data_IF_471666024812
#
_entry.id   IF_471666024812
#
_cell.length_a   1.000
_cell.length_b   1.000
_cell.length_c   1.000
_cell.angle_alpha   90.00
_cell.angle_beta   90.00
_cell.angle_gamma   90.00
#
_symmetry.space_group_name_H-M   'P 1'
#
loop_
_entity.id
_entity.type
_entity.pdbx_description
1 polymer ?
#
# COMPACT_ATOMS: atom_id res chain seq x y z
N UNK A 1 -0.58 25.11 5.00
CA UNK A 1 -1.11 23.41 4.98
C UNK A 1 -1.32 23.15 3.67
N UNK A 2 -1.93 23.44 2.59
CA UNK A 2 -2.01 22.47 1.38
C UNK A 2 -0.13 22.74 0.35
N UNK A 3 0.58 23.70 0.87
CA UNK A 3 1.77 23.80 0.58
C UNK A 3 2.37 22.37 1.07
N UNK A 4 2.72 22.51 2.31
CA UNK A 4 3.26 21.57 2.64
C UNK A 4 2.61 19.79 2.73
N UNK A 5 1.33 19.84 2.21
CA UNK A 5 0.90 18.13 1.72
C UNK A 5 1.60 18.22 -0.01
N UNK A 6 1.26 19.60 -0.58
CA UNK A 6 1.92 18.93 -2.24
C UNK A 6 3.51 18.89 -1.89
N UNK A 7 4.26 19.25 -1.07
CA UNK A 7 5.43 19.07 -0.99
C UNK A 7 5.95 17.94 -0.67
N UNK A 8 5.30 17.54 0.46
CA UNK A 8 5.59 16.34 1.31
C UNK A 8 4.71 15.22 0.89
N UNK A 9 3.97 15.10 0.02
CA UNK A 9 3.30 14.18 0.19
C UNK A 9 2.48 13.92 -1.54
N UNK A 10 2.06 14.83 -1.87
CA UNK A 10 1.38 14.93 -3.66
C UNK A 10 2.39 14.93 -4.45
N UNK A 11 3.49 15.91 -4.36
CA UNK A 11 4.61 15.72 -5.63
C UNK A 11 5.09 14.95 -5.94
N UNK A 12 5.31 13.56 -4.63
CA UNK A 12 5.31 12.18 -5.10
C UNK A 12 4.94 11.24 -6.18
N UNK A 13 3.97 11.67 -6.44
CA UNK A 13 2.61 10.73 -7.08
C UNK A 13 3.05 10.63 -8.50
N UNK A 14 3.49 11.79 -9.17
CA UNK A 14 4.41 11.98 -10.42
C UNK A 14 5.19 10.82 -10.70
N UNK A 15 6.49 11.24 -9.85
CA UNK A 15 7.43 10.04 -9.67
C UNK A 15 7.32 8.49 -9.44
N UNK A 16 6.19 8.55 -8.72
CA UNK A 16 5.66 7.12 -8.54
C UNK A 16 5.50 6.44 -9.42
N UNK A 17 4.36 7.01 -10.13
CA UNK A 17 3.98 6.44 -11.54
C UNK A 17 4.68 6.17 -12.62
N UNK A 18 5.76 6.84 -12.75
CA UNK A 18 6.84 6.86 -13.44
C UNK A 18 7.44 5.48 -13.31
N UNK A 19 7.95 5.47 -11.89
CA UNK A 19 8.55 4.52 -11.52
C UNK A 19 7.77 2.78 -11.74
N UNK A 20 6.03 2.76 -11.26
CA UNK A 20 5.61 1.65 -12.41
C UNK A 20 5.59 1.35 -13.17
N UNK A 21 5.37 2.21 -14.33
CA UNK A 21 5.64 2.24 -15.35
C UNK A 21 6.78 1.37 -16.24
N UNK A 22 8.33 2.12 -15.53
CA UNK A 22 9.51 1.59 -15.68
C UNK A 22 10.09 0.34 -15.29
N UNK A 23 9.10 0.05 -14.35
CA UNK A 23 9.77 -1.55 -13.45
C UNK A 23 9.82 -2.59 -14.33
N UNK A 24 10.65 -2.76 -14.09
CA UNK A 24 11.44 -4.31 -14.76
C UNK A 24 11.35 -5.23 -13.37
N UNK A 25 10.47 -6.09 -13.85
CA UNK A 25 10.08 -7.20 -12.94
C UNK A 25 8.60 -7.61 -12.64
N UNK A 26 8.39 -8.81 -11.76
CA UNK A 26 7.18 -8.97 -11.14
C UNK A 26 6.20 -8.34 -11.00
N UNK A 27 4.80 -8.38 -10.31
CA UNK A 27 4.08 -6.92 -10.12
C UNK A 27 3.98 -7.21 -8.43
N UNK A 28 4.43 -8.43 -7.78
CA UNK A 28 4.35 -8.61 -6.37
C UNK A 28 5.83 -7.66 -6.18
N UNK A 29 7.52 -7.82 -6.82
CA UNK A 29 8.60 -6.90 -6.56
C UNK A 29 7.90 -5.78 -6.42
N UNK A 30 7.04 -5.21 -7.31
CA UNK A 30 6.47 -3.98 -7.36
C UNK A 30 5.92 -3.49 -6.03
N UNK A 31 4.60 -4.72 -5.84
CA UNK A 31 4.14 -4.28 -4.19
C UNK A 31 4.80 -3.78 -3.52
N UNK A 32 6.27 -5.30 -2.67
CA UNK A 32 6.90 -4.39 -2.10
C UNK A 32 8.02 -3.01 -2.20
N UNK A 33 8.26 -3.10 -2.97
CA UNK A 33 8.99 -1.80 -3.10
C UNK A 33 7.82 -0.28 -2.91
N UNK A 34 6.95 -0.70 -3.44
CA UNK A 34 6.17 0.57 -3.04
C UNK A 34 6.02 0.85 -1.71
N UNK A 35 5.62 -0.57 -0.84
CA UNK A 35 5.89 -0.08 0.49
C UNK A 35 6.87 0.04 1.32
N UNK A 36 7.96 -0.55 0.77
CA UNK A 36 9.24 0.30 1.19
C UNK A 36 9.48 1.28 0.77
N UNK A 37 9.06 1.99 -0.39
CA UNK A 37 9.28 3.28 -0.68
C UNK A 37 8.42 4.19 0.57
N UNK A 38 7.11 3.97 0.17
CA UNK A 38 5.60 4.57 0.82
C UNK A 38 6.43 4.48 2.10
N UNK A 39 6.73 3.68 2.98
CA UNK A 39 7.34 3.48 4.37
C UNK A 39 8.66 4.59 4.69
N UNK A 40 9.48 4.66 3.93
CA UNK A 40 10.79 5.66 4.12
C UNK A 40 10.37 6.88 3.33
N UNK A 41 9.96 7.17 2.57
CA UNK A 41 9.38 8.79 2.33
C UNK A 41 8.03 9.24 2.82
N UNK A 42 7.21 8.62 3.58
CA UNK A 42 6.04 8.86 4.00
C UNK A 42 5.93 8.36 5.45
N UNK A 43 5.46 7.48 5.36
CA UNK A 43 5.40 6.47 7.13
C UNK A 43 5.96 6.90 7.96
N UNK A 44 7.33 6.40 7.20
CA UNK A 44 8.84 6.84 8.79
C UNK A 44 9.34 8.44 8.85
N UNK A 45 8.12 9.12 8.26
CA UNK A 45 8.72 10.74 8.91
C UNK A 45 7.53 11.74 9.31
N UNK A 46 7.95 12.63 9.69
CA UNK A 46 6.73 13.49 9.84
C UNK A 46 5.69 13.80 9.04
N UNK A 47 5.35 13.63 7.49
CA UNK A 47 4.20 13.80 6.53
C UNK A 47 3.37 12.76 6.82
N UNK A 48 3.40 11.67 7.64
CA UNK A 48 2.11 10.55 8.12
C UNK A 48 1.91 11.42 9.32
N UNK A 49 1.82 11.95 10.02
CA UNK A 49 1.56 13.27 10.59
C UNK A 49 0.49 14.05 10.39
N UNK A 50 0.47 14.79 9.06
CA UNK A 50 -0.79 15.59 8.43
C UNK A 50 -2.08 14.01 8.02
N UNK A 51 -1.44 12.77 7.44
CA UNK A 51 -2.62 11.75 7.33
C UNK A 51 -3.47 11.51 8.85
N UNK A 52 -2.57 11.85 9.75
CA UNK A 52 -3.58 11.60 10.85
C UNK A 52 -4.45 12.76 11.50
N UNK A 53 -3.72 13.61 11.34
CA UNK A 53 -4.62 15.01 11.41
C UNK A 53 -5.69 15.01 10.83
N UNK A 54 -5.61 15.00 8.96
CA UNK A 54 -6.99 14.92 8.27
C UNK A 54 -7.69 13.55 8.65
N UNK A 55 -7.56 12.67 9.35
CA UNK A 55 -8.31 11.46 9.60
C UNK A 55 -9.03 12.36 10.88
N UNK A 56 -8.64 13.07 11.44
CA UNK A 56 -9.13 13.03 12.98
C UNK A 56 -10.17 14.71 13.12
N UNK A 57 -9.79 15.27 11.59
CA UNK A 57 -10.28 16.72 12.25
C UNK A 57 -11.39 17.20 10.03
N UNK A 58 -11.28 16.00 9.59
CA UNK A 58 -12.25 15.99 7.92
C UNK A 58 -13.13 17.08 8.71
N UNK A 59 -14.20 15.85 9.48
CA UNK A 59 -15.40 17.08 9.58
C UNK A 59 -15.34 18.23 10.30
N UNK A 60 -14.56 18.44 10.80
CA UNK A 60 -14.17 20.12 11.22
C UNK A 60 -13.61 21.14 10.63
N UNK A 61 -13.20 20.36 9.30
CA UNK A 61 -12.55 21.29 8.13
C UNK A 61 -12.97 20.60 7.05
N UNK A 62 -14.02 20.68 6.38
CA UNK A 62 -14.19 20.03 5.45
C UNK A 62 -13.55 20.36 3.60
N UNK A 63 -13.35 21.77 3.81
CA UNK A 63 -12.40 22.51 2.52
C UNK A 63 -10.93 21.63 2.56
N UNK A 64 -10.05 21.24 3.44
CA UNK A 64 -9.23 20.88 3.79
C UNK A 64 -9.42 19.22 3.35
N UNK A 65 -10.20 18.65 4.26
CA UNK A 65 -11.11 17.06 3.79
C UNK A 65 -10.40 16.90 2.33
N UNK A 66 -10.91 17.69 1.50
CA UNK A 66 -11.90 17.87 0.20
C UNK A 66 -10.44 17.71 -0.61
N UNK A 67 -9.45 18.91 -0.40
CA UNK A 67 -8.13 19.17 -0.95
C UNK A 67 -7.47 17.89 -0.67
N UNK A 68 -7.19 17.38 0.45
CA UNK A 68 -6.54 16.08 1.16
C UNK A 68 -7.10 14.90 0.09
N UNK A 69 -8.63 14.56 -0.18
CA UNK A 69 -8.88 14.07 -1.11
C UNK A 69 -8.44 13.72 -2.39
N UNK A 70 -8.50 15.09 -2.69
CA UNK A 70 -7.94 15.59 -4.32
C UNK A 70 -6.67 15.04 -4.57
N UNK A 71 -5.94 15.80 -3.74
CA UNK A 71 -4.61 15.59 -3.99
C UNK A 71 -3.49 14.67 -3.69
N UNK A 72 -3.93 13.68 -2.20
CA UNK A 72 -3.42 12.46 -1.92
C UNK A 72 -4.33 11.44 -1.50
N UNK A 73 -5.53 11.48 -1.53
CA UNK A 73 -6.03 9.84 -1.58
C UNK A 73 -6.84 9.71 -2.77
N UNK A 74 -7.29 10.32 -3.78
CA UNK A 74 -7.58 9.73 -4.92
C UNK A 74 -6.25 9.74 -5.75
N UNK A 75 -5.37 10.04 -6.01
CA UNK A 75 -4.03 9.78 -6.77
C UNK A 75 -3.06 8.52 -6.19
N UNK A 76 -3.14 8.36 -4.56
CA UNK A 76 -2.67 7.16 -4.17
C UNK A 76 -3.53 6.01 -4.37
N UNK A 77 -5.01 6.44 -4.57
CA UNK A 77 -5.73 5.39 -4.87
C UNK A 77 -5.55 4.56 -6.25
N UNK A 78 -5.43 5.88 -7.09
CA UNK A 78 -5.18 5.38 -8.90
C UNK A 78 -4.24 4.28 -8.61
N UNK A 79 -3.06 4.89 -8.17
CA UNK A 79 -1.48 3.83 -8.24
C UNK A 79 -1.61 2.98 -7.96
N UNK A 80 -2.33 2.53 -6.78
CA UNK A 80 -2.30 1.40 -6.61
C UNK A 80 -3.36 0.63 -7.47
N UNK A 81 -4.26 0.90 -7.65
CA UNK A 81 -5.39 0.50 -8.78
C UNK A 81 -4.54 0.09 -10.21
N UNK A 82 -3.82 0.68 -10.63
CA UNK A 82 -2.89 0.35 -12.10
C UNK A 82 -2.23 -0.32 -11.55
N UNK A 83 -1.12 -0.50 -10.34
CA UNK A 83 -0.50 -1.78 -9.86
C UNK A 83 -1.27 -3.05 -10.09
N UNK A 84 -2.61 -2.84 -9.22
CA UNK A 84 -3.05 -4.12 -9.17
C UNK A 84 -3.82 -4.67 -10.57
N UNK A 85 -4.06 -4.10 -11.27
CA UNK A 85 -4.50 -4.51 -12.67
C UNK A 85 -3.23 -4.51 -13.21
N UNK A 86 -2.43 -4.20 -13.54
CA UNK A 86 -0.79 -4.35 -14.11
C UNK A 86 -0.95 -6.46 -13.64
N UNK A 87 -0.86 -6.36 -12.30
CA UNK A 87 -0.94 -8.29 -12.12
C UNK A 87 -2.04 -9.04 -12.86
N UNK A 88 -3.35 -8.35 -12.73
CA UNK A 88 -4.25 -9.09 -12.89
C UNK A 88 -3.84 -9.24 -14.86
N UNK A 89 -3.67 -7.96 -15.48
CA UNK A 89 -3.47 -8.45 -16.75
C UNK A 89 -1.58 -9.57 -17.30
N UNK A 90 -1.36 -9.21 -16.33
CA UNK A 90 0.22 -10.55 -16.51
C UNK A 90 -0.16 -11.63 -15.89
N UNK A 91 -1.44 -11.96 -15.23
CA UNK A 91 -1.71 -13.27 -14.64
C UNK A 91 -1.39 -14.03 -13.35
N UNK A 92 -0.57 -12.65 -13.20
CA UNK A 92 0.30 -12.61 -11.90
C UNK A 92 -0.72 -12.82 -10.51
N UNK A 93 -1.77 -11.75 -10.48
CA UNK A 93 -2.98 -11.76 -9.72
C UNK A 93 -4.11 -12.55 -10.05
N UNK A 94 -5.15 -12.78 -9.16
CA UNK A 94 -6.38 -13.40 -9.06
C UNK A 94 -7.34 -11.74 -9.93
N UNK A 95 -7.95 -11.97 -10.58
CA UNK A 95 -9.46 -11.42 -10.61
C UNK A 95 -9.75 -10.91 -9.81
N UNK A 96 -9.96 -9.60 -9.80
CA UNK A 96 -11.02 -8.89 -8.06
C UNK A 96 -11.63 -7.68 -8.73
N UNK A 97 -12.25 -7.28 -7.70
CA UNK A 97 -12.77 -5.92 -7.86
C UNK A 97 -11.82 -4.89 -7.56
N UNK A 98 -11.64 -4.02 -8.63
CA UNK A 98 -10.40 -3.13 -8.34
C UNK A 98 -10.82 -1.66 -7.74
N UNK A 99 -11.51 -1.39 -7.32
CA UNK A 99 -12.35 -0.33 -6.12
C UNK A 99 -12.16 -0.38 -5.10
N UNK A 100 -12.33 -2.03 -4.56
CA UNK A 100 -12.19 -2.60 -3.05
C UNK A 100 -11.24 -2.81 -3.18
N UNK A 101 -10.39 -3.46 -4.15
CA UNK A 101 -8.87 -4.20 -3.91
C UNK A 101 -7.88 -3.25 -3.82
N UNK A 102 -7.81 -2.09 -4.38
CA UNK A 102 -7.16 -0.84 -3.59
C UNK A 102 -7.51 -0.91 -2.11
N UNK A 103 -8.02 -1.15 -1.37
CA UNK A 103 -8.16 -0.99 0.30
C UNK A 103 -7.30 -2.47 1.13
N UNK A 104 -7.17 -3.43 0.23
CA UNK A 104 -6.70 -4.60 0.97
C UNK A 104 -5.07 -3.99 1.18
N UNK A 105 -4.66 -3.29 -0.05
CA UNK A 105 -3.14 -2.56 0.06
C UNK A 105 -3.06 -1.31 0.99
N UNK A 106 -3.69 -0.34 0.76
CA UNK A 106 -3.83 0.88 2.11
C UNK A 106 -4.58 0.80 3.26
N UNK A 107 -4.82 -0.28 3.72
CA UNK A 107 -5.43 -0.22 5.11
C UNK A 107 -4.40 -0.77 5.81
N UNK A 108 -3.66 -1.69 5.60
CA UNK A 108 -2.34 -1.95 6.58
C UNK A 108 -1.68 -0.80 6.64
N UNK A 109 -1.12 0.37 5.13
CA UNK A 109 -0.53 1.34 5.77
C UNK A 109 -1.00 2.54 6.28
N UNK A 110 -2.28 2.95 6.17
CA UNK A 110 -3.59 3.52 7.27
C UNK A 110 -3.18 3.34 8.60
N UNK A 111 -3.07 2.22 8.99
CA UNK A 111 -3.19 1.64 9.91
C UNK A 111 -2.06 1.79 11.00
N UNK A 112 -0.71 1.54 9.87
CA UNK A 112 0.59 2.18 10.14
C UNK A 112 0.88 3.43 10.53
N UNK A 113 0.06 4.26 9.95
CA UNK A 113 0.85 5.79 10.02
C UNK A 113 -0.45 6.12 11.15
N UNK A 114 -1.42 5.68 11.50
CA UNK A 114 -2.44 6.12 12.79
C UNK A 114 -1.84 5.30 13.97
N UNK A 115 -1.67 3.98 13.88
CA UNK A 115 -0.67 3.46 15.06
C UNK A 115 0.59 4.63 15.39
N UNK A 116 1.51 4.53 15.16
CA UNK A 116 2.87 5.58 14.58
C UNK A 116 2.53 6.82 15.06
N UNK A 117 1.34 7.14 15.05
CA UNK A 117 1.09 8.80 15.30
C UNK A 117 0.13 9.10 16.84
N UNK A 118 -0.26 7.84 17.13
CA UNK A 118 -1.51 7.79 18.15
C UNK A 118 -0.91 7.13 19.39
N UNK A 119 -1.55 6.13 18.87
CA UNK A 119 -0.83 4.78 20.14
C UNK A 119 0.70 4.30 20.23
N UNK A 120 0.88 4.57 19.64
CA UNK A 120 2.78 3.70 19.40
C UNK A 120 3.91 4.30 20.34
N UNK A 121 3.62 5.82 20.20
CA UNK A 121 4.41 6.39 21.36
C UNK A 121 3.68 6.05 22.91
N UNK A 122 2.46 5.55 23.22
CA UNK A 122 2.21 5.18 24.37
C UNK A 122 1.88 3.40 24.81
N UNK A 123 2.66 3.03 23.78
CA UNK A 123 2.63 1.66 23.88
C UNK A 123 3.38 1.09 25.36
N UNK A 124 2.55 -0.01 25.38
CA UNK A 124 3.02 -0.89 27.09
C UNK A 124 4.35 -1.15 26.97
N UNK A 125 5.33 -1.50 28.05
CA UNK A 125 6.76 -1.48 28.21
C UNK A 125 7.37 -2.80 27.17
N UNK A 126 6.17 -3.72 27.53
CA UNK A 126 6.10 -5.82 27.16
C UNK A 126 5.66 -5.59 25.57
N UNK A 127 5.05 -4.64 25.36
CA UNK A 127 4.65 -4.58 23.83
C UNK A 127 6.06 -4.58 23.05
N UNK A 128 5.97 -5.04 21.83
CA UNK A 128 7.21 -5.38 21.08
C UNK A 128 6.30 -5.36 19.61
N UNK A 129 6.14 -4.00 19.44
CA UNK A 129 5.47 -3.93 17.66
C UNK A 129 6.87 -3.14 16.86
N UNK A 130 7.23 -3.45 15.79
CA UNK A 130 8.27 -2.83 15.04
C UNK A 130 7.32 -2.74 13.93
N UNK A 131 7.34 -1.55 12.98
CA UNK A 131 6.88 -0.98 11.71
C UNK A 131 7.24 -2.13 10.39
N UNK A 132 8.61 -2.34 10.44
CA UNK A 132 9.01 -3.66 9.79
C UNK A 132 8.42 -4.86 9.41
N UNK A 133 8.53 -5.54 11.15
CA UNK A 133 7.97 -6.92 11.19
C UNK A 133 6.51 -6.64 10.62
N UNK A 134 6.26 -5.68 11.19
CA UNK A 134 4.15 -5.30 10.54
C UNK A 134 4.22 -4.87 8.97
N UNK A 135 5.04 -4.32 8.32
CA UNK A 135 4.81 -4.09 6.67
C UNK A 135 5.27 -5.75 6.11
N UNK A 136 6.08 -6.04 7.02
CA UNK A 136 6.76 -7.91 5.92
C UNK A 136 5.43 -8.57 6.09
N UNK A 137 4.70 -8.73 7.54
CA UNK A 137 3.68 -9.52 7.82
C UNK A 137 2.70 -8.90 6.99
N UNK A 138 2.33 -7.89 6.25
CA UNK A 138 1.15 -7.61 5.73
C UNK A 138 1.34 -7.63 4.06
N UNK A 139 2.75 -7.71 3.80
CA UNK A 139 2.79 -7.81 2.56
C UNK A 139 2.51 -9.15 2.45
N UNK A 140 3.22 -10.20 3.03
CA UNK A 140 3.47 -11.22 2.98
C UNK A 140 1.95 -12.13 3.05
N UNK A 141 0.51 -11.58 4.01
CA UNK A 141 -0.41 -11.68 3.31
C UNK A 141 -1.51 -11.52 2.60
N UNK A 142 -0.88 -10.42 2.24
CA UNK A 142 -1.58 -9.54 0.65
C UNK A 142 -1.05 -10.63 -0.55
N UNK A 143 -0.02 -10.82 -0.97
CA UNK A 143 0.56 -11.36 -1.69
C UNK A 143 0.01 -12.98 -1.56
N UNK A 144 -0.45 -13.60 -0.55
CA UNK A 144 -0.70 -14.92 -0.12
C UNK A 144 -2.13 -15.05 -0.82
N UNK A 145 -2.95 -13.38 -0.86
CA UNK A 145 -4.29 -13.04 -1.21
C UNK A 145 -4.52 -12.98 -2.59
N UNK A 146 -3.67 -12.22 -3.23
CA UNK A 146 -3.75 -12.09 -4.60
C UNK A 146 -3.26 -13.02 -5.67
N UNK A 147 -2.13 -13.24 -5.32
CA UNK A 147 -1.23 -13.87 -6.14
C UNK A 147 -2.24 -15.62 -6.48
N UNK A 148 -2.28 -15.67 -7.83
CA UNK A 148 -2.75 -17.15 -8.49
C UNK A 148 -2.15 -18.14 -7.79
N UNK A 149 -3.01 -18.86 -7.53
CA UNK A 149 -2.66 -20.35 -6.46
C UNK A 149 -2.67 -21.32 -7.89
N UNK A 150 -1.39 -21.91 -7.85
CA UNK A 150 -1.67 -23.40 -8.77
C UNK A 150 -2.56 -24.21 -8.45
N UNK A 151 -3.74 -24.99 -9.35
CA UNK A 151 -4.95 -25.53 -8.98
C UNK A 151 -4.28 -26.86 -8.62
N UNK A 152 -5.06 -26.93 -7.23
CA UNK A 152 -4.66 -28.04 -6.58
C UNK A 152 -5.06 -29.36 -6.75
N UNK A 153 -4.27 -30.13 -8.13
CA UNK A 153 -4.86 -31.33 -8.29
C UNK A 153 -4.08 -31.67 -9.98
N UNK A 154 -2.73 -31.01 -9.71
CA UNK A 154 -2.09 -31.27 -11.34
C UNK A 154 -1.12 -32.56 -10.69
N UNK A 155 -1.39 -33.59 -10.67
CA UNK A 155 -0.78 -35.40 -9.92
C UNK A 155 0.29 -35.03 -11.72
N UNK A 156 1.29 -35.18 -10.82
CA UNK A 156 2.24 -35.72 -12.54
C UNK A 156 2.40 -36.85 -13.31
N UNK A 157 2.51 -36.65 -14.01
CA UNK A 157 2.92 -37.67 -15.27
C UNK A 157 3.05 -39.17 -15.19
N UNK A 158 2.56 -39.94 -14.59
CA UNK A 158 3.42 -41.66 -14.19
C UNK A 158 4.81 -41.25 -15.12
N UNK A 159 5.86 -41.87 -14.34
CA UNK A 159 7.24 -42.25 -14.86
C UNK A 159 7.05 -42.94 -15.85
N UNK A 160 6.94 -42.95 -16.48
CA UNK A 160 7.13 -43.72 -17.87
C UNK A 160 8.61 -44.55 -17.43
N UNK A 161 8.75 -45.73 -16.82
CA UNK A 161 10.13 -46.22 -16.50
C UNK A 161 10.15 -47.30 -17.65
N UNK A 162 10.92 -47.08 -18.66
CA UNK A 162 11.41 -48.26 -19.45
C UNK A 162 11.69 -50.15 -19.38
#
# INVERSE_FOLDING_TARGET
FKAVVRENIAGRFAEWNTELETFVGTTSEVLIYCYQVWWERIGATKASGITKLMFSEAQNFPAIAQFYQQEVILPGRALIRRMLQRGMERGEFREMDLDYGTYIVLAPMMFLMLWNNSMGPCSLPDEVFTPEQYIRTQIDNILHGLCVRPAAGATPPPSQNP
#
